data_IF_223362749803
#
_entry.id   IF_223362749803
#
_cell.length_a   1.000
_cell.length_b   1.000
_cell.length_c   1.000
_cell.angle_alpha   90.00
_cell.angle_beta   90.00
_cell.angle_gamma   90.00
#
_symmetry.space_group_name_H-M   'P 1'
#
loop_
_entity.id
_entity.type
_entity.pdbx_description
1 polymer ?
#
# COMPACT_ATOMS: atom_id res chain seq x y z
N UNK A 1 27.29 3.28 5.24
CA UNK A 1 26.84 4.21 4.09
C UNK A 1 25.17 4.84 3.74
N UNK A 2 25.05 5.84 3.73
CA UNK A 2 23.94 6.73 4.06
C UNK A 2 22.83 6.07 3.19
N UNK A 3 21.51 5.57 3.75
CA UNK A 3 20.48 5.49 2.62
C UNK A 3 19.92 7.13 2.66
N UNK A 4 20.11 7.55 1.20
CA UNK A 4 19.08 8.40 0.66
C UNK A 4 18.04 8.12 0.92
N UNK A 5 17.19 8.43 2.44
CA UNK A 5 15.71 8.33 2.38
C UNK A 5 14.91 9.32 1.50
N UNK A 6 14.81 8.83 0.10
CA UNK A 6 13.90 9.53 -1.09
C UNK A 6 12.38 9.46 -0.20
N UNK A 7 12.07 10.49 1.19
CA UNK A 7 10.76 10.38 1.81
C UNK A 7 10.13 10.71 0.58
N UNK A 8 8.46 10.46 0.51
CA UNK A 8 7.79 11.17 -0.71
C UNK A 8 7.12 11.85 0.16
N UNK A 9 7.22 12.98 -0.11
CA UNK A 9 7.20 14.53 0.36
C UNK A 9 5.16 14.65 -0.10
N UNK A 10 4.11 13.86 0.18
CA UNK A 10 3.62 14.34 0.22
C UNK A 10 2.84 15.48 0.45
N UNK A 11 2.26 16.20 -0.27
CA UNK A 11 1.85 17.49 -0.48
C UNK A 11 0.96 17.83 1.04
N UNK A 12 0.80 18.74 2.01
CA UNK A 12 -0.42 18.82 3.09
C UNK A 12 -1.52 18.20 2.44
N UNK A 13 -2.19 19.10 1.19
CA UNK A 13 -3.24 18.41 0.80
C UNK A 13 -3.35 16.95 0.34
N UNK A 14 -2.27 16.43 -0.67
CA UNK A 14 -2.51 14.87 -0.24
C UNK A 14 -3.11 14.68 0.97
N UNK A 15 -2.20 14.54 1.96
CA UNK A 15 -2.57 14.13 3.15
C UNK A 15 -3.60 13.93 3.63
N UNK A 16 -4.32 15.31 3.78
CA UNK A 16 -5.54 15.64 4.07
C UNK A 16 -6.61 14.94 3.23
N UNK A 17 -6.10 14.78 1.90
CA UNK A 17 -7.22 14.34 0.71
C UNK A 17 -7.14 12.10 1.21
N UNK A 18 -6.17 11.69 1.62
CA UNK A 18 -6.02 10.64 1.99
C UNK A 18 -6.90 10.06 3.45
N UNK A 19 -6.02 10.93 4.62
CA UNK A 19 -7.11 11.54 5.82
C UNK A 19 -8.41 11.26 5.71
N UNK A 20 -8.90 12.05 4.44
CA UNK A 20 -10.66 12.33 4.67
C UNK A 20 -11.62 10.86 3.89
N UNK A 21 -10.83 10.22 3.26
CA UNK A 21 -10.91 8.75 2.80
C UNK A 21 -11.56 7.35 4.04
N UNK A 22 -11.92 8.07 4.74
CA UNK A 22 -12.44 6.60 6.25
C UNK A 22 -11.66 5.44 5.82
N UNK A 23 -12.46 4.92 4.57
CA UNK A 23 -12.07 3.45 4.63
C UNK A 23 -10.53 3.43 4.74
N UNK A 24 -9.80 3.72 3.14
CA UNK A 24 -8.41 3.95 2.89
C UNK A 24 -7.44 4.19 4.22
N UNK A 25 -8.55 5.11 5.21
CA UNK A 25 -7.67 5.57 6.44
C UNK A 25 -7.23 4.84 7.07
N UNK A 26 -8.78 3.92 7.76
CA UNK A 26 -9.00 3.45 8.63
C UNK A 26 -7.71 1.80 8.07
N UNK A 27 -7.99 1.42 6.96
CA UNK A 27 -7.13 0.03 6.19
C UNK A 27 -5.26 0.99 5.97
N UNK A 28 -5.13 1.83 6.17
CA UNK A 28 -3.45 2.22 6.31
C UNK A 28 -3.42 1.80 7.92
N UNK A 29 -4.13 2.44 8.50
CA UNK A 29 -4.03 2.55 10.71
C UNK A 29 -3.56 1.02 10.35
N UNK A 30 -4.75 0.19 10.25
CA UNK A 30 -4.47 -1.10 10.16
C UNK A 30 -2.93 -2.20 10.21
N UNK A 31 -2.85 -1.88 9.24
CA UNK A 31 -1.20 -2.33 7.89
C UNK A 31 0.06 -1.51 8.34
N UNK A 32 -0.36 -0.46 8.91
CA UNK A 32 0.85 0.17 9.75
C UNK A 32 1.41 0.02 11.37
N UNK A 33 0.40 -0.30 12.10
CA UNK A 33 0.47 -0.79 13.13
C UNK A 33 1.49 -2.26 13.10
N UNK A 34 2.80 -2.13 13.68
CA UNK A 34 3.46 -3.47 14.36
C UNK A 34 2.16 -4.41 14.87
N UNK A 35 1.97 -5.76 14.36
CA UNK A 35 1.77 -6.73 14.69
C UNK A 35 2.38 -6.86 16.70
N UNK A 36 3.75 -6.39 16.62
CA UNK A 36 4.32 -6.27 17.81
C UNK A 36 3.91 -5.47 18.48
N UNK A 37 3.58 -4.28 18.66
CA UNK A 37 2.97 -2.90 18.70
C UNK A 37 1.74 -2.97 19.66
N UNK A 38 0.98 -3.86 18.34
CA UNK A 38 -0.56 -3.96 19.23
C UNK A 38 -1.08 -4.78 20.20
N UNK A 39 0.26 -5.66 20.19
CA UNK A 39 0.17 -6.77 21.50
C UNK A 39 0.58 -6.02 22.55
N UNK A 40 1.35 -4.41 22.55
CA UNK A 40 1.95 -4.33 23.67
C UNK A 40 0.87 -2.81 24.11
N UNK A 41 -0.13 -2.77 23.38
CA UNK A 41 -0.71 -0.85 23.61
C UNK A 41 -1.91 -1.80 24.42
N UNK A 42 -1.94 -1.26 25.61
CA UNK A 42 -3.12 -0.76 25.88
C UNK A 42 -3.96 0.09 25.19
N UNK A 43 -5.28 -0.25 24.74
CA UNK A 43 -5.91 0.51 24.31
C UNK A 43 -5.70 2.32 24.29
N UNK A 44 -5.34 2.87 23.12
CA UNK A 44 -5.11 4.49 23.21
C UNK A 44 -6.60 5.19 22.47
N UNK A 45 -6.83 6.22 23.71
CA UNK A 45 -7.83 6.95 22.99
C UNK A 45 -7.72 8.03 21.78
N UNK A 46 -8.74 8.01 21.34
CA UNK A 46 -9.01 8.35 19.73
C UNK A 46 -7.62 8.35 18.65
N UNK A 47 -8.39 7.51 17.52
CA UNK A 47 -7.93 7.50 16.23
C UNK A 47 -7.55 8.92 15.61
N UNK A 48 -5.98 9.36 15.14
CA UNK A 48 -5.86 10.17 15.10
C UNK A 48 -6.34 10.75 13.95
N UNK A 49 -7.07 12.31 14.14
CA UNK A 49 -7.39 13.14 12.88
C UNK A 49 -6.80 12.27 11.51
N UNK A 50 -5.41 12.36 11.76
CA UNK A 50 -4.91 12.55 10.13
C UNK A 50 -3.92 11.37 10.03
N UNK A 51 -3.71 11.23 9.49
CA UNK A 51 -2.11 10.00 9.14
C UNK A 51 -1.17 10.23 9.00
N UNK A 52 0.06 10.46 10.14
CA UNK A 52 1.41 10.61 10.13
C UNK A 52 2.16 10.31 9.15
N UNK A 53 3.28 10.90 8.84
CA UNK A 53 4.35 10.79 7.89
C UNK A 53 4.81 9.49 7.47
N UNK A 54 5.17 8.69 8.81
CA UNK A 54 5.81 7.01 8.66
C UNK A 54 5.12 6.05 8.48
N UNK A 55 3.29 6.42 8.68
CA UNK A 55 2.42 5.54 7.89
C UNK A 55 2.55 5.95 6.42
N UNK A 56 2.00 7.18 5.96
CA UNK A 56 2.12 7.36 4.28
C UNK A 56 3.46 6.80 3.84
N UNK A 57 4.65 7.20 4.42
CA UNK A 57 5.95 6.64 3.89
C UNK A 57 5.97 4.93 3.88
N UNK A 58 5.56 4.59 4.75
CA UNK A 58 5.25 3.16 4.38
C UNK A 58 4.17 2.69 3.61
N UNK A 59 3.37 2.58 3.40
CA UNK A 59 2.57 2.34 2.35
C UNK A 59 2.70 3.17 1.26
N UNK A 60 3.46 4.18 0.90
CA UNK A 60 4.36 4.64 -0.38
C UNK A 60 5.71 3.33 -1.07
N UNK A 61 6.07 3.26 0.20
CA UNK A 61 7.09 2.43 -0.29
C UNK A 61 7.00 1.13 -0.15
N UNK A 62 6.28 0.28 0.53
CA UNK A 62 6.05 -0.76 0.76
C UNK A 62 5.18 -1.44 -0.34
N UNK A 63 4.92 -2.76 -0.30
CA UNK A 63 4.19 -3.50 -1.69
C UNK A 63 2.80 -3.09 -1.67
N UNK A 64 2.11 -2.30 -1.13
CA UNK A 64 0.99 -1.90 -1.36
C UNK A 64 1.11 -0.67 -1.48
N UNK A 65 2.14 0.03 -2.58
CA UNK A 65 2.08 1.26 -2.91
C UNK A 65 1.23 1.32 -4.52
N UNK A 66 1.41 0.18 -5.39
CA UNK A 66 0.40 0.51 -6.46
C UNK A 66 -0.97 0.00 -5.87
N UNK A 67 -1.39 -0.48 -5.47
CA UNK A 67 -2.47 -0.68 -4.92
C UNK A 67 -3.32 0.90 -4.43
N UNK A 68 -2.57 1.21 -3.31
CA UNK A 68 -3.16 1.94 -2.99
C UNK A 68 -3.25 3.38 -3.84
N UNK A 69 -1.99 3.70 -4.28
CA UNK A 69 -2.06 4.99 -5.63
C UNK A 69 -2.37 4.82 -6.38
N UNK A 70 -3.36 3.51 -7.17
CA UNK A 70 -4.78 3.34 -8.16
C UNK A 70 -5.92 4.15 -7.02
N UNK A 71 -6.20 3.24 -6.15
CA UNK A 71 -7.26 3.53 -5.40
C UNK A 71 -7.27 5.54 -5.37
N UNK A 72 -6.49 5.78 -4.46
CA UNK A 72 -6.44 7.20 -4.15
C UNK A 72 -6.06 7.93 -5.74
N UNK A 73 -5.71 7.95 -6.76
CA UNK A 73 -5.88 8.55 -8.02
C UNK A 73 -7.70 8.57 -8.60
N UNK A 74 -8.30 7.52 -8.06
CA UNK A 74 -9.33 7.55 -8.46
C UNK A 74 -10.60 8.78 -7.62
N UNK A 75 -10.13 8.64 -6.38
CA UNK A 75 -10.94 9.15 -5.03
C UNK A 75 -10.49 10.56 -5.58
N UNK A 76 -9.04 11.32 -5.54
CA UNK A 76 -8.55 12.48 -5.88
C UNK A 76 -9.35 12.96 -7.01
N UNK A 77 -9.90 12.31 -7.85
CA UNK A 77 -10.35 12.70 -9.15
C UNK A 77 -12.32 13.32 -8.88
N UNK A 78 -12.30 12.00 -7.89
CA UNK A 78 -13.95 12.65 -7.15
C UNK A 78 -14.07 13.70 -6.93
N UNK A 79 -13.24 14.01 -5.21
CA UNK A 79 -12.91 15.06 -4.74
C UNK A 79 -12.32 16.23 -5.80
N UNK A 80 -11.67 16.39 -6.44
CA UNK A 80 -11.30 16.92 -7.41
C UNK A 80 -12.73 17.94 -7.99
N UNK A 81 -13.58 17.28 -9.00
CA UNK A 81 -14.51 17.24 -9.58
C UNK A 81 -15.74 17.82 -8.45
N UNK A 82 -15.79 17.69 -7.32
CA UNK A 82 -16.53 18.19 -6.23
C UNK A 82 -16.24 19.56 -5.60
N UNK A 83 -14.78 19.68 -5.53
CA UNK A 83 -14.11 20.98 -5.57
C UNK A 83 -14.31 21.88 -6.80
N UNK A 84 -14.35 21.46 -7.88
CA UNK A 84 -14.20 22.54 -8.72
C UNK A 84 -15.62 22.88 -9.04
N UNK A 85 -16.58 21.86 -8.83
CA UNK A 85 -18.06 22.43 -8.99
C UNK A 85 -18.34 23.25 -7.92
N UNK A 86 -18.28 23.02 -6.48
CA UNK A 86 -18.30 23.90 -5.48
C UNK A 86 -17.71 25.63 -5.70
N UNK A 87 -16.54 25.79 -6.16
CA UNK A 87 -16.01 26.63 -6.29
C UNK A 87 -16.67 27.59 -7.28
N UNK A 88 -17.17 26.98 -8.72
CA UNK A 88 -17.44 27.61 -9.80
C UNK A 88 -18.59 27.57 -9.92
N UNK A 89 -19.56 26.95 -9.42
CA UNK A 89 -21.40 26.89 -9.29
C UNK A 89 -21.70 27.37 -8.20
N UNK A 90 -21.05 27.04 -7.03
CA UNK A 90 -22.02 27.58 -5.86
C UNK A 90 -22.02 28.89 -5.77
N UNK A 91 -23.14 29.54 -5.01
CA UNK A 91 -23.49 31.21 -5.07
C UNK A 91 -22.29 31.80 -3.31
N UNK A 92 -21.92 30.67 -3.27
CA UNK A 92 -21.28 30.67 -1.59
C UNK A 92 -20.02 31.24 -1.96
N UNK A 93 -19.52 30.84 -3.01
CA UNK A 93 -17.95 30.74 -3.85
C UNK A 93 -18.00 32.46 -4.57
N UNK A 94 -18.93 32.66 -5.20
CA UNK A 94 -19.17 33.68 -6.32
C UNK A 94 -17.56 34.72 -6.45
N UNK A 95 -17.20 35.55 -5.26
CA UNK A 95 -16.62 36.12 -4.96
C UNK A 95 -14.82 35.34 -5.40
N UNK A 96 -14.71 34.49 -5.78
CA UNK A 96 -13.53 33.62 -5.71
C UNK A 96 -14.08 32.89 -6.92
N UNK A 97 -15.18 32.66 -7.45
CA UNK A 97 -15.53 32.57 -8.94
C UNK A 97 -15.45 33.27 -10.03
N UNK A 98 -15.50 34.97 -9.66
CA UNK A 98 -15.49 36.08 -10.47
C UNK A 98 -13.98 36.53 -10.50
N UNK A 99 -12.80 35.81 -9.95
CA UNK A 99 -11.59 36.42 -9.62
C UNK A 99 -10.47 35.00 -9.66
N UNK A 100 -11.21 33.84 -10.46
CA UNK A 100 -10.68 32.84 -10.38
C UNK A 100 -11.02 32.25 -11.87
N UNK A 101 -9.84 31.72 -12.97
CA UNK A 101 -10.25 30.39 -14.18
C UNK A 101 -10.67 29.25 -13.75
N UNK A 102 -11.54 28.82 -13.97
CA UNK A 102 -11.80 27.67 -14.00
C UNK A 102 -10.81 26.39 -14.47
N UNK A 103 -10.42 25.63 -14.07
CA UNK A 103 -9.51 24.24 -14.50
C UNK A 103 -10.52 23.52 -15.34
N UNK A 104 -11.52 23.49 -15.31
CA UNK A 104 -12.65 22.32 -16.45
C UNK A 104 -13.34 23.68 -17.32
N UNK A 105 -14.05 22.81 -18.48
CA UNK A 105 -14.88 23.93 -19.24
C UNK A 105 -15.93 24.05 -18.61
N UNK A 106 -17.16 24.92 -19.53
CA UNK A 106 -18.46 24.95 -18.69
C UNK A 106 -19.21 23.11 -19.22
N UNK A 107 -19.02 22.93 -20.27
CA UNK A 107 -19.33 21.81 -20.74
C UNK A 107 -18.94 20.65 -19.69
N UNK A 108 -17.53 20.48 -19.23
CA UNK A 108 -17.18 19.38 -18.05
C UNK A 108 -18.14 19.69 -17.00
N UNK A 109 -18.12 20.77 -16.36
CA UNK A 109 -19.00 20.97 -14.96
C UNK A 109 -20.40 20.63 -15.12
N UNK A 110 -20.97 20.69 -16.35
CA UNK A 110 -22.51 20.63 -16.31
C UNK A 110 -22.29 19.20 -16.99
N UNK A 111 -21.31 18.44 -17.17
CA UNK A 111 -21.46 16.98 -16.77
C UNK A 111 -21.07 16.48 -15.40
N UNK A 112 -20.20 17.40 -14.11
CA UNK A 112 -20.36 16.93 -13.12
C UNK A 112 -21.08 17.41 -12.42
N UNK A 113 -22.04 18.14 -12.70
CA UNK A 113 -23.32 18.73 -11.91
C UNK A 113 -24.63 17.84 -12.09
N UNK A 114 -24.50 17.36 -13.66
CA UNK A 114 -25.44 15.56 -13.66
C UNK A 114 -24.70 14.31 -13.29
N UNK A 115 -23.60 14.16 -12.70
CA UNK A 115 -22.92 13.09 -11.71
C UNK A 115 -23.39 13.00 -10.49
N UNK A 116 -24.08 11.54 -9.98
CA UNK A 116 -23.88 11.22 -8.41
C UNK A 116 -22.71 11.07 -7.96
N UNK A 117 -22.04 12.30 -8.00
CA UNK A 117 -20.61 12.23 -7.20
C UNK A 117 -20.42 11.17 -5.73
N UNK A 118 -21.85 11.81 -5.54
CA UNK A 118 -21.93 10.79 -3.50
C UNK A 118 -22.42 9.16 -4.19
N UNK A 119 -22.56 8.93 -4.84
CA UNK A 119 -22.77 6.74 -5.73
C UNK A 119 -21.50 6.65 -5.74
N UNK A 120 -20.43 7.69 -6.82
CA UNK A 120 -19.61 7.20 -7.71
C UNK A 120 -18.45 6.76 -6.18
N UNK A 121 -18.38 8.01 -5.05
CA UNK A 121 -17.59 7.82 -3.84
C UNK A 121 -18.22 6.65 -3.02
N UNK A 122 -19.06 6.06 -3.04
CA UNK A 122 -19.56 5.06 -2.03
C UNK A 122 -19.08 3.63 -3.47
N UNK A 123 -19.47 3.63 -4.32
CA UNK A 123 -18.82 2.49 -4.81
C UNK A 123 -17.01 2.25 -5.47
N UNK A 124 -16.95 2.98 -5.02
CA UNK A 124 -15.17 3.49 -5.28
C UNK A 124 -15.04 2.91 -3.61
N UNK A 125 -15.43 3.50 -2.46
CA UNK A 125 -15.43 2.76 -1.07
C UNK A 125 -15.81 1.23 -1.10
N UNK A 126 -16.88 0.49 -1.50
CA UNK A 126 -17.28 -0.60 -1.88
C UNK A 126 -15.94 -1.80 -2.49
N UNK A 127 -15.51 -1.16 -3.83
CA UNK A 127 -14.66 -1.97 -4.58
C UNK A 127 -13.12 -1.89 -3.84
N UNK A 128 -12.80 -0.83 -3.09
CA UNK A 128 -11.59 -0.66 -2.29
C UNK A 128 -11.88 -1.80 -1.19
N UNK A 129 -12.42 -1.95 -0.55
CA UNK A 129 -13.22 -3.07 0.39
C UNK A 129 -13.02 -4.52 -0.11
N UNK A 130 -13.28 -4.76 -1.37
CA UNK A 130 -12.85 -5.71 -2.06
C UNK A 130 -12.32 -5.99 -2.64
N UNK A 131 -11.44 -4.99 -2.81
CA UNK A 131 -10.33 -5.71 -3.35
C UNK A 131 -8.75 -5.41 -2.42
N UNK A 132 -9.48 -5.06 -0.91
CA UNK A 132 -8.56 -5.32 0.02
C UNK A 132 -8.50 -6.91 0.47
N UNK A 133 -9.48 -7.46 0.74
CA UNK A 133 -9.98 -9.02 1.10
C UNK A 133 -9.60 -9.73 -0.05
N UNK A 134 -9.44 -9.29 -1.58
CA UNK A 134 -8.83 -10.13 -2.79
C UNK A 134 -7.18 -9.93 -2.41
N UNK A 135 -6.84 -9.09 -1.58
CA UNK A 135 -5.35 -8.97 -1.07
C UNK A 135 -4.79 -10.04 -0.38
N UNK A 136 -6.01 -9.63 0.79
CA UNK A 136 -5.54 -10.72 1.98
C UNK A 136 -5.43 -12.24 2.05
N UNK A 137 -6.26 -12.34 1.03
CA UNK A 137 -6.78 -13.75 0.46
C UNK A 137 -5.59 -14.08 -0.72
N UNK A 138 -4.70 -13.40 -1.26
CA UNK A 138 -3.79 -13.94 -2.63
C UNK A 138 -2.57 -13.62 -1.93
N UNK A 139 -2.59 -13.13 -0.33
CA UNK A 139 -0.92 -12.78 0.33
C UNK A 139 -0.96 -13.83 1.04
N UNK A 140 -2.04 -14.43 1.59
CA UNK A 140 -2.31 -15.88 2.59
C UNK A 140 -1.31 -16.68 1.79
N UNK A 141 -1.91 -17.19 0.49
CA UNK A 141 -1.87 -18.11 -0.56
C UNK A 141 -0.27 -18.41 -1.07
N UNK A 142 -0.01 -17.00 -1.32
CA UNK A 142 1.79 -16.68 -1.19
C UNK A 142 2.37 -17.23 -0.37
N UNK A 143 1.94 -16.62 0.99
CA UNK A 143 2.75 -17.23 2.16
C UNK A 143 2.64 -18.58 2.30
N UNK A 144 1.78 -19.39 2.45
CA UNK A 144 1.66 -20.89 2.34
C UNK A 144 2.14 -21.74 1.06
N UNK A 145 2.46 -21.05 0.30
CA UNK A 145 3.26 -21.80 -0.79
C UNK A 145 4.40 -21.38 -0.67
N UNK A 146 5.06 -20.50 -0.31
CA UNK A 146 6.42 -20.44 0.12
C UNK A 146 6.55 -21.47 1.86
N UNK A 147 6.08 -21.62 2.42
CA UNK A 147 6.00 -22.22 4.16
C UNK A 147 6.48 -23.49 3.74
N UNK A 148 5.70 -23.69 2.61
CA UNK A 148 5.23 -25.03 2.40
C UNK A 148 6.80 -25.77 1.92
N UNK A 149 7.74 -25.58 0.60
CA UNK A 149 9.10 -26.44 0.46
C UNK A 149 9.98 -25.83 1.79
N UNK A 150 9.61 -25.03 3.11
CA UNK A 150 10.48 -24.65 3.82
C UNK A 150 10.63 -25.26 5.07
N UNK A 151 9.40 -26.44 5.00
CA UNK A 151 9.46 -26.75 6.50
C UNK A 151 10.31 -28.07 6.54
N UNK A 152 11.01 -28.32 5.91
CA UNK A 152 12.55 -29.13 5.61
C UNK A 152 13.10 -28.58 6.66
N UNK A 153 13.45 -27.35 7.01
CA UNK A 153 14.14 -26.86 8.47
C UNK A 153 13.13 -26.84 9.39
N UNK A 154 11.83 -27.72 9.75
CA UNK A 154 11.72 -27.86 11.01
C UNK A 154 11.17 -26.70 11.63
N UNK A 155 10.50 -25.89 10.46
CA UNK A 155 9.91 -24.42 10.70
C UNK A 155 8.92 -24.62 12.36
N UNK A 156 9.43 -24.10 13.33
CA UNK A 156 8.48 -24.04 14.57
C UNK A 156 7.19 -23.12 14.52
N UNK A 157 6.05 -23.17 15.54
CA UNK A 157 4.75 -22.51 15.46
C UNK A 157 4.98 -20.97 15.51
N UNK A 158 6.05 -20.68 16.08
CA UNK A 158 6.09 -19.10 16.27
C UNK A 158 6.91 -18.15 14.84
N UNK A 159 7.75 -18.91 14.89
CA UNK A 159 8.43 -18.58 13.10
C UNK A 159 7.33 -18.73 12.09
N UNK A 160 6.29 -19.52 11.88
CA UNK A 160 5.57 -19.76 11.07
C UNK A 160 4.35 -18.11 11.41
N UNK A 161 3.79 -18.15 11.91
CA UNK A 161 3.01 -16.89 13.16
C UNK A 161 3.90 -15.36 12.20
N UNK A 162 5.06 -15.32 13.02
CA UNK A 162 5.81 -14.66 12.56
C UNK A 162 5.87 -14.01 10.98
N UNK A 163 6.00 -15.28 10.40
CA UNK A 163 6.05 -15.01 8.40
C UNK A 163 4.62 -14.93 8.35
N UNK A 164 3.57 -15.16 8.78
CA UNK A 164 2.43 -14.90 8.41
C UNK A 164 1.86 -13.47 8.74
N UNK A 165 2.22 -13.20 9.78
CA UNK A 165 1.65 -11.55 10.33
C UNK A 165 2.18 -10.31 9.01
N UNK A 166 1.39 -9.90 9.21
CA UNK A 166 1.86 -8.40 8.10
C UNK A 166 2.94 -7.64 9.27
N UNK A 167 4.04 -7.04 8.79
CA UNK A 167 4.97 -6.29 9.70
C UNK A 167 5.40 -4.86 8.37
N UNK A 168 5.24 -3.61 9.11
CA UNK A 168 5.59 -2.66 8.32
C UNK A 168 7.06 -3.14 7.89
N UNK A 169 7.24 -2.74 6.63
CA UNK A 169 8.69 -2.75 5.70
C UNK A 169 9.61 -1.97 6.60
N UNK A 170 9.46 -1.15 6.75
CA UNK A 170 10.99 -0.32 8.06
C UNK A 170 10.63 -1.21 8.95
N UNK A 171 10.23 -1.92 9.73
CA UNK A 171 10.53 -3.22 10.88
C UNK A 171 11.32 -4.56 10.37
N UNK A 172 10.89 -4.88 9.02
CA UNK A 172 11.43 -5.85 8.45
C UNK A 172 12.66 -5.39 7.77
N UNK A 173 13.38 -3.91 7.64
CA UNK A 173 14.16 -3.66 7.08
C UNK A 173 14.93 -3.64 7.97
N UNK A 174 14.29 -2.89 9.00
CA UNK A 174 15.74 -2.92 10.65
C UNK A 174 15.67 -4.16 11.01
N UNK A 175 15.19 -5.13 10.61
CA UNK A 175 15.30 -6.50 11.44
C UNK A 175 17.40 -7.17 10.78
N UNK A 176 16.85 -6.71 9.40
CA UNK A 176 18.45 -7.04 8.88
C UNK A 176 19.42 -6.24 9.08
N UNK A 177 19.25 -4.74 9.25
CA UNK A 177 20.22 -4.24 10.10
C UNK A 177 20.46 -4.42 11.49
N UNK A 178 19.49 -4.87 12.22
CA UNK A 178 20.36 -5.50 13.87
C UNK A 178 20.51 -7.07 13.51
N UNK A 179 20.16 -7.78 12.39
CA UNK A 179 20.69 -9.15 12.16
C UNK A 179 22.25 -9.07 11.33
N UNK A 180 22.97 -8.05 11.25
CA UNK A 180 24.02 -7.47 10.60
C UNK A 180 23.54 -8.13 8.74
N UNK A 181 22.62 -8.50 8.15
CA UNK A 181 22.22 -9.04 7.08
C UNK A 181 22.32 -8.33 6.00
N UNK A 182 22.87 -8.48 4.77
CA UNK A 182 22.54 -7.73 3.52
C UNK A 182 21.00 -7.79 2.72
N UNK A 183 20.67 -6.65 3.25
CA UNK A 183 19.41 -6.19 2.77
C UNK A 183 19.21 -6.59 0.68
N UNK A 184 18.71 -7.62 0.25
CA UNK A 184 18.80 -8.27 -0.87
C UNK A 184 18.41 -6.43 -2.12
N UNK A 185 19.85 -5.97 -2.64
CA UNK A 185 19.73 -4.95 -3.47
C UNK A 185 18.04 -4.69 -4.38
N UNK A 186 17.18 -3.77 -3.77
CA UNK A 186 16.12 -3.59 -4.82
C UNK A 186 16.14 -2.60 -5.29
N UNK A 187 16.16 -2.80 -6.80
CA UNK A 187 16.67 -1.74 -8.13
C UNK A 187 15.51 -0.40 -8.09
N UNK A 188 14.66 -0.51 -7.10
CA UNK A 188 13.71 0.73 -7.36
C UNK A 188 13.27 1.20 -5.91
N UNK A 189 12.84 2.35 -5.78
CA UNK A 189 12.38 3.09 -5.02
C UNK A 189 11.20 2.86 -3.95
N UNK A 190 10.24 1.95 -4.94
CA UNK A 190 8.81 1.24 -4.50
C UNK A 190 8.90 -0.44 -4.68
N UNK A 191 8.67 -1.09 -2.95
CA UNK A 191 9.17 -2.40 -3.50
C UNK A 191 7.45 -3.04 -3.59
N UNK A 192 7.73 -4.55 -4.32
CA UNK A 192 6.40 -5.46 -4.42
C UNK A 192 6.37 -6.63 -3.48
N UNK A 193 5.80 -6.88 -3.52
CA UNK A 193 4.87 -8.37 -2.40
C UNK A 193 6.06 -9.79 -2.99
N UNK A 194 6.58 -9.57 -4.14
CA UNK A 194 7.88 -10.47 -4.25
C UNK A 194 9.19 -10.25 -3.25
N UNK A 195 9.37 -9.00 -3.50
CA UNK A 195 10.55 -8.41 -3.01
C UNK A 195 10.26 -8.46 -1.17
N UNK A 196 9.16 -7.85 -0.70
CA UNK A 196 8.84 -8.03 0.42
C UNK A 196 8.87 -9.37 1.00
N UNK A 197 7.82 -10.49 0.75
CA UNK A 197 7.92 -11.49 0.79
C UNK A 197 9.44 -12.46 1.27
N UNK A 198 10.51 -12.35 0.10
CA UNK A 198 11.27 -12.57 -0.35
C UNK A 198 12.30 -12.12 1.20
N UNK A 199 12.28 -10.98 1.60
CA UNK A 199 12.71 -9.96 2.93
C UNK A 199 12.30 -10.90 3.74
N UNK A 200 10.96 -11.46 4.16
CA UNK A 200 10.23 -12.04 5.12
C UNK A 200 10.64 -13.65 5.24
N UNK A 201 10.96 -14.22 4.26
CA UNK A 201 11.54 -15.54 3.79
C UNK A 201 12.82 -15.79 4.46
N UNK A 202 13.77 -14.55 4.35
CA UNK A 202 15.31 -14.66 4.38
C UNK A 202 15.61 -14.65 5.61
N UNK A 203 14.63 -13.99 6.95
CA UNK A 203 14.45 -13.38 8.27
C UNK A 203 13.74 -15.02 8.71
N UNK A 204 13.24 -15.77 8.12
CA UNK A 204 12.77 -16.96 8.43
C UNK A 204 13.98 -17.97 8.50
N UNK A 205 14.32 -18.09 7.53
CA UNK A 205 15.65 -19.03 7.27
C UNK A 205 16.44 -18.96 8.23
N UNK A 206 16.73 -17.43 8.42
CA UNK A 206 17.59 -17.06 9.07
C UNK A 206 17.67 -17.75 10.69
N UNK A 207 16.28 -17.38 11.26
CA UNK A 207 15.43 -17.97 12.45
C UNK A 207 15.80 -19.26 12.43
N UNK A 208 15.24 -19.91 11.25
CA UNK A 208 14.90 -21.48 11.87
C UNK A 208 15.96 -22.17 11.47
N UNK A 209 17.85 -21.86 10.57
CA UNK A 209 18.93 -22.51 10.56
C UNK A 209 19.82 -21.84 11.96
N UNK A 210 19.62 -20.79 12.20
CA UNK A 210 20.48 -20.41 13.98
C UNK A 210 19.92 -21.13 14.61
N UNK A 211 18.46 -21.41 15.09
CA UNK A 211 18.16 -22.33 15.90
C UNK A 211 18.60 -23.81 15.75
N UNK A 212 19.02 -24.02 14.48
CA UNK A 212 19.42 -25.47 14.34
C UNK A 212 20.96 -25.30 14.35
N UNK A 213 21.33 -24.44 14.67
CA UNK A 213 23.03 -24.08 14.45
C UNK A 213 23.77 -24.59 13.65
N UNK A 214 23.24 -24.39 12.32
CA UNK A 214 23.74 -24.49 11.13
C UNK A 214 24.08 -22.89 10.61
N UNK A 215 25.35 -23.53 9.52
CA UNK A 215 24.97 -22.28 9.03
C UNK A 215 24.58 -21.09 8.49
N UNK A 216 24.54 -19.99 8.41
CA UNK A 216 23.57 -18.96 8.71
C UNK A 216 24.23 -17.82 7.49
N UNK A 217 25.08 -17.61 6.87
CA UNK A 217 25.66 -17.00 6.36
C UNK A 217 24.77 -16.21 5.04
N UNK A 218 25.28 -14.65 4.22
CA UNK A 218 25.00 -14.61 3.22
C UNK A 218 24.17 -15.60 2.33
N UNK A 219 25.34 -16.53 1.71
CA UNK A 219 25.68 -17.32 1.15
C UNK A 219 24.71 -18.44 1.17
N UNK A 220 24.69 -18.91 2.46
CA UNK A 220 23.89 -20.41 3.00
C UNK A 220 22.44 -19.55 3.00
N UNK A 221 22.13 -18.29 3.21
CA UNK A 221 20.95 -18.16 3.12
C UNK A 221 20.61 -17.96 1.65
N UNK A 222 21.14 -17.50 0.28
CA UNK A 222 20.73 -17.65 -0.73
C UNK A 222 20.57 -18.67 -1.24
N UNK A 223 21.52 -19.88 -1.06
CA UNK A 223 21.43 -21.22 -1.08
C UNK A 223 20.10 -22.16 -0.75
N UNK A 224 19.94 -21.71 -0.16
CA UNK A 224 18.33 -22.21 1.34
C UNK A 224 16.90 -21.44 0.08
N UNK A 225 16.83 -20.06 0.05
CA UNK A 225 15.87 -19.51 -0.99
C UNK A 225 15.97 -19.64 -2.38
N UNK A 226 16.98 -20.30 -3.16
CA UNK A 226 17.23 -21.15 -4.14
C UNK A 226 15.85 -21.41 -4.41
N UNK A 227 15.68 -22.53 -4.02
CA UNK A 227 13.96 -23.57 -4.64
C UNK A 227 13.05 -22.78 -5.03
N UNK A 228 12.91 -21.08 -4.13
CA UNK A 228 12.00 -20.35 -4.49
C UNK A 228 11.91 -19.71 -5.36
N UNK A 229 12.74 -19.64 -5.82
CA UNK A 229 12.90 -18.90 -7.55
C UNK A 229 11.73 -18.68 -8.12
N UNK A 230 11.69 -19.80 -8.69
CA UNK A 230 10.04 -19.64 -9.68
C UNK A 230 9.00 -19.39 -9.18
N UNK A 231 8.67 -19.29 -7.72
CA UNK A 231 7.46 -19.03 -6.78
C UNK A 231 7.76 -17.60 -6.63
N UNK A 232 8.90 -16.98 -6.43
CA UNK A 232 9.29 -15.63 -6.36
C UNK A 232 8.72 -14.77 -7.88
N UNK A 233 9.21 -14.77 -8.74
CA UNK A 233 8.68 -14.64 -10.66
C UNK A 233 7.22 -14.76 -10.05
N UNK A 234 6.91 -15.99 -9.92
CA UNK A 234 5.26 -16.10 -10.02
C UNK A 234 4.38 -14.99 -9.52
N UNK A 235 4.95 -14.80 -8.05
CA UNK A 235 4.25 -13.92 -7.11
C UNK A 235 4.65 -12.73 -8.04
N UNK A 236 5.44 -11.97 -8.68
CA UNK A 236 5.69 -11.31 -9.07
C UNK A 236 4.52 -10.63 -10.45
N UNK A 237 4.86 -11.79 -10.92
CA UNK A 237 3.77 -11.50 -12.14
C UNK A 237 2.34 -11.46 -11.54
N UNK A 238 1.78 -12.69 -10.71
CA UNK A 238 0.33 -11.98 -9.96
C UNK A 238 -0.08 -10.87 -9.79
N UNK A 239 0.88 -10.79 -8.80
CA UNK A 239 1.04 -8.75 -8.20
C UNK A 239 0.51 -7.82 -9.12
N UNK A 240 1.62 -7.98 -10.42
CA UNK A 240 1.29 -7.36 -11.36
C UNK A 240 0.21 -7.30 -11.75
N UNK A 241 -0.60 -8.47 -12.69
CA UNK A 241 -1.54 -8.55 -12.98
C UNK A 241 -2.72 -8.21 -12.18
N UNK A 242 -2.97 -8.38 -10.85
CA UNK A 242 -3.68 -7.97 -9.44
C UNK A 242 -4.33 -6.63 -9.26
N UNK A 243 -2.65 -5.71 -9.64
CA UNK A 243 -2.43 -4.58 -9.39
C UNK A 243 -3.30 -3.55 -10.87
N UNK A 244 -3.09 -4.59 -12.09
CA UNK A 244 -3.68 -4.08 -13.37
C UNK A 244 -4.94 -4.40 -13.61
N UNK A 245 -5.52 -4.97 -13.07
CA UNK A 245 -6.78 -5.65 -13.03
C UNK A 245 -7.55 -4.77 -12.24
N UNK A 246 -7.23 -4.41 -10.98
CA UNK A 246 -7.62 -3.53 -9.61
C UNK A 246 -7.44 -1.99 -10.75
N UNK A 247 -6.69 -2.00 -11.01
CA UNK A 247 -6.57 -0.21 -11.64
C UNK A 247 -7.20 0.07 -12.72
N UNK A 248 -7.95 -1.19 -13.47
CA UNK A 248 -9.10 -0.97 -14.60
C UNK A 248 -10.19 -0.87 -13.89
N UNK A 249 -10.80 -2.10 -12.88
CA UNK A 249 -12.03 -2.01 -12.33
C UNK A 249 -12.07 0.09 -11.44
N UNK A 250 -11.07 0.26 -10.89
CA UNK A 250 -11.05 1.51 -10.52
C UNK A 250 -11.64 2.91 -11.46
N UNK A 251 -11.07 2.22 -13.04
CA UNK A 251 -11.10 3.31 -13.71
C UNK A 251 -12.34 2.82 -14.58
N UNK A 252 -12.67 2.09 -14.36
CA UNK A 252 -14.49 2.34 -15.11
C UNK A 252 -15.16 2.96 -14.23
N UNK A 253 -15.17 2.57 -12.64
CA UNK A 253 -16.23 4.11 -11.86
C UNK A 253 -15.78 5.35 -12.25
N UNK A 254 -14.49 6.13 -12.09
CA UNK A 254 -14.45 7.02 -12.43
C UNK A 254 -13.98 7.65 -14.20
N UNK A 255 -14.44 6.54 -15.24
CA UNK A 255 -14.71 6.59 -16.21
C UNK A 255 -15.55 8.38 -17.00
N UNK A 256 -16.49 8.63 -16.19
CA UNK A 256 -17.52 9.74 -16.28
C UNK A 256 -16.11 11.08 -16.42
N UNK A 257 -15.15 11.07 -15.24
CA UNK A 257 -14.48 11.82 -15.07
C UNK A 257 -12.96 11.80 -15.39
N UNK A 258 -12.64 11.00 -16.68
CA UNK A 258 -11.66 10.75 -17.41
C UNK A 258 -10.97 12.10 -17.95
N UNK A 259 -11.78 12.92 -18.12
CA UNK A 259 -11.20 14.35 -18.41
C UNK A 259 -10.47 14.92 -17.59
N UNK A 260 -10.71 14.72 -16.17
CA UNK A 260 -9.76 15.20 -15.01
C UNK A 260 -8.23 14.49 -15.30
N UNK A 261 -7.39 14.91 -15.28
CA UNK A 261 -5.95 14.77 -15.42
C UNK A 261 -5.07 15.41 -13.90
N UNK A 262 -5.23 14.57 -13.09
CA UNK A 262 -4.31 15.27 -11.84
C UNK A 262 -2.55 14.99 -12.00
N UNK A 263 -2.69 16.30 -11.97
CA UNK A 263 -0.78 16.30 -11.87
C UNK A 263 0.03 15.71 -10.91
N UNK A 264 1.00 14.92 -10.71
CA UNK A 264 1.80 13.84 -9.73
C UNK A 264 1.24 14.14 -8.22
N UNK A 265 0.55 13.52 -7.91
CA UNK A 265 0.18 12.33 -6.70
C UNK A 265 1.65 11.91 -6.51
#
# INVERSE_FOLDING_TARGET
MASTNHTFLFSTYARTLISDWIPAKTWIEEHTISALKAQHQQTVDASPELLNEAQLDEITTGPYHTFIKNSFNAYAKIVFARQQHRMFTDDTFKDFSANHQSQLTNAQLDTIANLKLGELQKNLSELFQENTQSWQTVIRQWQQAIAKPLTQYQLTARELEEFFSYDPLSEVLNRFNDLNLDTPKTKKTVMNFSEYLRLKTILLLYSALSRQHIPHSQTDLSAASKPLKSLFSQIQQQDKELNQQQASQYDVIVKPLQFIKLHQI
#
